data_IF_558261149456
#
_entry.id   IF_558261149456
#
_cell.length_a   1.000
_cell.length_b   1.000
_cell.length_c   1.000
_cell.angle_alpha   90.00
_cell.angle_beta   90.00
_cell.angle_gamma   90.00
#
_symmetry.space_group_name_H-M   'P 1'
#
loop_
_entity.id
_entity.type
_entity.pdbx_description
1 polymer ?
#
# COMPACT_ATOMS: atom_id res chain seq x y z
N UNK A 1 3.75 -6.85 3.31
CA UNK A 1 4.24 -6.88 1.90
C UNK A 1 5.47 -5.62 2.15
N UNK A 2 6.75 -6.40 1.00
CA UNK A 2 7.82 -5.44 1.24
C UNK A 2 8.14 -5.27 -0.13
N UNK A 3 8.95 -4.29 0.07
CA UNK A 3 10.42 -4.16 -1.87
C UNK A 3 11.41 -3.79 -1.54
N UNK A 4 11.98 -4.68 -2.44
CA UNK A 4 13.52 -4.44 -2.23
C UNK A 4 14.43 -3.16 -2.64
N UNK A 5 14.48 -2.17 -1.42
CA UNK A 5 15.78 -0.79 -1.44
C UNK A 5 17.24 -1.29 -2.00
N UNK A 6 17.52 -1.10 -3.88
CA UNK A 6 18.85 -1.07 -4.02
C UNK A 6 19.55 -0.66 -3.79
N UNK A 7 19.49 0.66 -3.29
CA UNK A 7 20.30 1.15 -1.89
C UNK A 7 20.78 0.68 -0.78
N UNK A 8 20.08 0.13 -0.10
CA UNK A 8 20.54 0.00 0.89
C UNK A 8 20.31 -1.52 1.25
N UNK A 9 19.98 -2.22 -0.13
CA UNK A 9 20.22 -3.98 -0.01
C UNK A 9 19.08 -4.65 1.08
N UNK A 10 18.27 -4.16 1.39
CA UNK A 10 17.42 -4.48 2.05
C UNK A 10 15.97 -4.34 1.84
N UNK A 11 15.15 -5.46 1.96
CA UNK A 11 13.61 -5.33 2.56
C UNK A 11 12.94 -4.71 3.11
N UNK A 12 12.24 -3.30 2.87
CA UNK A 12 11.55 -2.52 3.26
C UNK A 12 10.01 -2.72 3.34
N UNK A 13 9.48 -2.99 4.39
CA UNK A 13 8.01 -2.87 4.36
C UNK A 13 7.04 -1.95 3.50
N UNK A 14 6.41 -1.75 2.98
CA UNK A 14 5.26 -0.70 2.30
C UNK A 14 3.92 -1.06 2.43
N UNK A 15 3.52 -2.24 2.84
CA UNK A 15 1.78 -2.19 3.45
C UNK A 15 1.93 -3.66 4.53
N UNK A 16 0.93 -2.99 5.35
CA UNK A 16 0.37 -4.26 6.39
C UNK A 16 -1.10 -4.54 5.97
N UNK A 17 -1.37 -5.48 6.47
CA UNK A 17 -3.04 -6.19 6.32
C UNK A 17 -3.44 -6.63 7.23
N UNK A 18 -4.41 -6.26 8.07
CA UNK A 18 -4.41 -6.69 9.36
C UNK A 18 -6.09 -6.80 9.77
N UNK A 19 -6.50 -7.81 9.97
CA UNK A 19 -7.86 -8.34 10.81
C UNK A 19 -7.91 -7.65 12.46
N UNK A 20 -9.43 -7.38 12.56
CA UNK A 20 -9.21 -6.76 13.91
C UNK A 20 -10.41 -7.39 14.57
N UNK A 21 -11.56 -8.35 13.62
CA UNK A 21 -12.41 -8.86 14.04
C UNK A 21 -13.40 -7.52 14.94
N UNK A 22 -13.88 -7.65 15.62
CA UNK A 22 -14.90 -6.97 16.30
C UNK A 22 -14.18 -5.80 17.66
N UNK A 23 -12.69 -5.87 17.17
CA UNK A 23 -12.06 -5.22 18.69
C UNK A 23 -12.30 -3.64 18.46
N UNK A 24 -11.76 -3.15 16.94
CA UNK A 24 -12.13 -1.91 16.65
C UNK A 24 -13.48 -1.36 16.50
N UNK A 25 -14.74 -2.13 15.96
CA UNK A 25 -16.25 -1.82 15.96
C UNK A 25 -16.73 -1.58 17.36
N UNK A 26 -16.22 -2.43 18.44
CA UNK A 26 -16.60 -2.53 19.83
C UNK A 26 -16.26 -1.16 20.43
N UNK A 27 -15.13 -0.64 20.00
CA UNK A 27 -14.60 1.17 20.80
C UNK A 27 -15.37 2.00 20.18
N UNK A 28 -15.62 1.72 18.43
CA UNK A 28 -16.31 2.96 17.65
C UNK A 28 -17.83 2.72 17.72
N UNK A 29 -18.56 1.89 18.39
CA UNK A 29 -19.98 0.97 18.50
C UNK A 29 -20.21 1.22 16.92
N UNK A 30 -19.26 0.40 16.15
CA UNK A 30 -19.89 0.23 15.10
C UNK A 30 -20.51 -1.25 14.66
N UNK A 31 -21.80 -0.97 14.05
CA UNK A 31 -22.24 -2.39 14.38
C UNK A 31 -23.55 -2.08 12.85
N UNK A 32 -23.88 -3.47 12.64
CA UNK A 32 -24.82 -3.49 11.73
C UNK A 32 -26.26 -4.17 12.47
N UNK A 33 -27.52 -4.24 10.81
CA UNK A 33 -28.57 -5.32 12.04
C UNK A 33 -28.51 -6.26 10.69
N UNK A 34 -28.73 -7.44 11.27
CA UNK A 34 -28.80 -8.94 10.88
C UNK A 34 -30.61 -8.65 10.46
N UNK A 35 -30.74 -9.96 9.79
CA UNK A 35 -32.06 -10.20 8.86
C UNK A 35 -33.19 -10.50 9.79
N UNK A 36 -32.91 -10.62 11.00
CA UNK A 36 -33.41 -11.31 12.08
C UNK A 36 -33.71 -9.83 12.78
N UNK A 37 -33.47 -8.69 12.66
CA UNK A 37 -33.73 -7.66 12.95
C UNK A 37 -32.58 -7.21 14.29
N UNK A 38 -31.14 -7.98 14.46
CA UNK A 38 -31.03 -7.94 15.76
C UNK A 38 -29.66 -6.95 15.45
N UNK A 39 -28.89 -6.40 16.15
CA UNK A 39 -28.17 -5.61 16.15
C UNK A 39 -26.34 -6.21 16.73
N UNK A 40 -25.70 -6.16 15.61
CA UNK A 40 -24.71 -6.83 15.93
C UNK A 40 -23.05 -5.62 15.93
N UNK A 41 -21.98 -6.24 16.18
CA UNK A 41 -20.79 -5.82 15.99
C UNK A 41 -19.85 -5.91 14.50
N UNK A 42 -19.50 -5.14 13.86
CA UNK A 42 -19.05 -5.01 12.18
C UNK A 42 -18.08 -6.21 12.75
N UNK A 43 -17.13 -6.78 11.68
CA UNK A 43 -16.45 -7.08 11.44
C UNK A 43 -15.31 -6.39 10.59
N UNK A 44 -13.89 -5.88 11.48
CA UNK A 44 -13.12 -4.87 10.76
C UNK A 44 -11.74 -5.50 10.33
N UNK A 45 -11.34 -5.27 8.84
CA UNK A 45 -9.91 -5.40 8.67
C UNK A 45 -9.69 -4.23 7.63
N UNK A 46 -8.19 -4.12 7.22
CA UNK A 46 -7.56 -2.63 6.68
C UNK A 46 -6.24 -3.44 6.14
N UNK A 47 -5.96 -2.98 4.86
CA UNK A 47 -4.84 -2.89 4.06
C UNK A 47 -4.40 -1.85 3.68
N UNK A 48 -2.86 -1.76 3.44
CA UNK A 48 -2.57 -0.14 3.01
C UNK A 48 -2.11 -0.79 1.46
N UNK A 49 -2.57 0.34 0.56
CA UNK A 49 -3.00 -0.03 -0.87
C UNK A 49 -1.50 0.31 -1.37
N UNK A 50 -1.14 2.08 -0.90
CA UNK A 50 -0.25 2.44 -1.50
C UNK A 50 0.83 3.36 -0.58
N UNK A 51 2.11 3.01 -0.27
CA UNK A 51 2.49 3.92 0.56
C UNK A 51 3.60 4.56 0.26
N UNK A 52 3.89 6.06 -0.03
CA UNK A 52 4.26 6.71 -1.09
C UNK A 52 5.64 6.58 -1.19
N UNK A 53 6.44 7.03 0.20
CA UNK A 53 8.25 7.48 0.14
C UNK A 53 8.93 6.28 -0.30
N UNK A 54 8.42 4.99 0.56
CA UNK A 54 9.20 3.66 0.28
C UNK A 54 8.91 2.92 -1.12
N UNK A 55 7.49 3.04 -1.51
CA UNK A 55 7.55 3.23 -3.06
C UNK A 55 7.97 3.73 -4.17
N UNK A 56 8.23 5.28 -4.04
CA UNK A 56 9.26 5.90 -5.34
C UNK A 56 10.48 5.41 -4.75
N UNK A 57 10.83 5.55 -3.63
CA UNK A 57 12.49 5.27 -3.71
C UNK A 57 12.70 4.06 -4.29
N UNK A 58 11.92 2.70 -3.84
CA UNK A 58 12.45 1.60 -4.39
C UNK A 58 12.49 1.58 -6.03
N UNK A 59 11.05 2.55 -6.53
CA UNK A 59 10.94 2.41 -8.21
C UNK A 59 12.50 2.95 -8.69
N UNK A 60 12.79 4.30 -8.13
CA UNK A 60 13.78 4.88 -8.77
C UNK A 60 14.86 4.36 -8.37
N UNK A 61 15.22 3.43 -7.46
CA UNK A 61 16.31 2.79 -7.21
C UNK A 61 16.66 1.44 -8.16
N UNK A 62 15.56 0.61 -7.95
CA UNK A 62 15.55 -0.27 -8.97
C UNK A 62 15.36 -0.22 -10.52
N UNK A 63 15.22 0.90 -11.16
CA UNK A 63 14.93 1.53 -12.81
C UNK A 63 16.31 2.68 -13.17
N UNK A 64 16.80 2.47 -11.72
CA UNK A 64 18.16 3.10 -12.59
C UNK A 64 19.27 2.53 -13.41
N UNK A 65 19.82 3.03 -14.66
CA UNK A 65 20.67 3.08 -15.60
C UNK A 65 21.58 3.58 -15.87
N UNK A 66 22.55 3.44 -16.73
CA UNK A 66 24.04 4.35 -16.55
C UNK A 66 23.37 5.75 -17.06
N UNK A 67 22.39 5.67 -17.62
CA UNK A 67 21.89 7.26 -18.40
C UNK A 67 21.11 7.82 -17.85
N UNK A 68 20.48 7.04 -16.33
CA UNK A 68 19.44 7.98 -15.96
C UNK A 68 18.11 6.52 -15.42
N UNK A 69 16.70 7.27 -15.25
CA UNK A 69 15.98 6.69 -14.49
C UNK A 69 14.78 6.27 -15.30
N UNK A 70 14.45 4.65 -15.70
CA UNK A 70 13.23 4.52 -16.75
C UNK A 70 12.15 4.54 -15.93
N UNK A 71 10.80 5.05 -16.17
CA UNK A 71 9.92 5.56 -15.76
C UNK A 71 8.94 3.49 -15.76
N UNK A 72 8.46 3.03 -15.22
CA UNK A 72 7.37 1.49 -15.32
C UNK A 72 6.73 2.19 -16.37
N UNK A 73 6.26 1.20 -17.33
CA UNK A 73 5.82 1.91 -18.57
C UNK A 73 4.26 1.88 -18.15
N UNK A 74 3.85 1.55 -17.23
CA UNK A 74 2.02 1.46 -16.18
C UNK A 74 2.10 2.92 -15.86
N UNK A 75 3.45 3.37 -15.66
CA UNK A 75 3.33 4.87 -14.83
C UNK A 75 3.65 6.22 -15.80
N UNK A 76 3.92 6.18 -17.12
CA UNK A 76 4.10 6.41 -18.32
C UNK A 76 2.68 8.03 -18.50
N UNK A 77 1.39 6.92 -18.75
CA UNK A 77 0.25 7.60 -18.96
C UNK A 77 0.21 8.60 -17.67
N UNK A 78 0.63 8.41 -16.48
CA UNK A 78 0.09 8.97 -15.64
C UNK A 78 1.51 10.51 -15.36
N UNK A 79 2.79 10.44 -15.37
CA UNK A 79 3.79 11.03 -15.50
C UNK A 79 4.26 11.70 -16.71
N UNK A 80 3.43 11.25 -17.91
CA UNK A 80 3.82 12.05 -18.97
C UNK A 80 5.35 12.19 -19.69
N UNK A 81 5.98 11.52 -19.01
CA UNK A 81 8.04 11.04 -19.71
C UNK A 81 8.38 9.57 -19.52
N UNK A 82 8.76 8.79 -19.92
CA UNK A 82 9.30 7.43 -19.79
C UNK A 82 10.44 7.27 -19.39
N UNK A 83 11.33 8.77 -18.74
CA UNK A 83 12.61 8.57 -18.69
C UNK A 83 12.79 10.19 -17.46
N UNK A 84 13.57 10.27 -16.57
CA UNK A 84 14.13 10.72 -15.89
C UNK A 84 15.79 11.14 -16.20
N UNK A 85 16.41 12.06 -16.24
CA UNK A 85 17.64 12.67 -16.70
C UNK A 85 18.63 12.76 -15.56
#
# INVERSE_FOLDING_TARGET
FEVFSAAQKRWLEVSSVSNFESYQANRLKCRYRTEEKKTELCHTLNGSALALPRIVAALLENNQTEEGIRIPKVLVPYCGFDFIQ
#
